data_IF_795409839812
#
_entry.id   IF_795409839812
#
_cell.length_a   1.000
_cell.length_b   1.000
_cell.length_c   1.000
_cell.angle_alpha   90.00
_cell.angle_beta   90.00
_cell.angle_gamma   90.00
#
_symmetry.space_group_name_H-M   'P 1'
#
loop_
_entity.id
_entity.type
_entity.pdbx_description
1 polymer ?
#
# COMPACT_ATOMS: atom_id res chain seq x y z
N UNK A 1 -29.17 -16.36 26.17
CA UNK A 1 -28.54 -16.76 24.58
C UNK A 1 -28.91 -16.04 23.59
N UNK A 2 -28.12 -14.69 23.55
CA UNK A 2 -27.98 -13.49 22.52
C UNK A 2 -27.16 -14.68 21.54
N UNK A 3 -28.39 -14.85 20.45
CA UNK A 3 -27.67 -15.35 19.14
C UNK A 3 -26.95 -14.10 18.17
N UNK A 4 -25.59 -14.08 17.80
CA UNK A 4 -24.95 -13.66 17.00
C UNK A 4 -25.22 -13.85 15.30
N UNK A 5 -25.77 -13.02 14.63
CA UNK A 5 -26.18 -12.89 13.61
C UNK A 5 -25.35 -12.07 12.40
N UNK A 6 -25.02 -13.11 10.78
CA UNK A 6 -23.87 -12.60 10.70
C UNK A 6 -24.28 -11.21 9.89
N UNK A 7 -23.57 -10.51 9.70
CA UNK A 7 -23.57 -8.63 8.89
C UNK A 7 -24.21 -9.15 7.39
N UNK A 8 -24.99 -8.37 6.29
CA UNK A 8 -25.03 -9.09 5.35
C UNK A 8 -24.10 -8.73 4.60
N UNK A 9 -22.59 -7.94 4.48
CA UNK A 9 -22.39 -7.39 3.65
C UNK A 9 -20.97 -8.58 4.09
N UNK A 10 -20.36 -8.32 5.41
CA UNK A 10 -19.26 -8.94 5.75
C UNK A 10 -19.31 -9.99 6.60
N UNK A 11 -20.81 -10.91 6.88
CA UNK A 11 -20.63 -11.94 7.68
C UNK A 11 -20.18 -11.64 8.92
N UNK A 12 -19.58 -11.03 9.33
CA UNK A 12 -18.99 -10.93 10.83
C UNK A 12 -20.25 -11.16 12.22
N UNK A 13 -20.11 -10.94 12.88
CA UNK A 13 -21.23 -11.25 13.86
C UNK A 13 -21.32 -9.77 14.35
N UNK A 14 -23.00 -9.78 14.78
CA UNK A 14 -23.65 -8.71 15.17
C UNK A 14 -24.70 -8.93 15.82
N UNK A 15 -25.11 -8.43 17.42
CA UNK A 15 -25.93 -8.46 17.61
C UNK A 15 -27.06 -8.02 17.29
N UNK A 16 -27.95 -8.86 16.58
CA UNK A 16 -29.17 -7.75 16.32
C UNK A 16 -30.57 -8.99 16.55
N UNK A 17 -31.32 -8.02 17.15
CA UNK A 17 -32.75 -8.75 17.56
C UNK A 17 -33.77 -8.28 16.48
N UNK A 18 -34.80 -9.10 16.73
CA UNK A 18 -35.44 -9.81 15.67
C UNK A 18 -36.44 -8.25 15.33
N UNK A 19 -36.80 -7.70 13.84
CA UNK A 19 -37.22 -6.80 13.31
C UNK A 19 -36.63 -5.82 13.83
N UNK A 20 -35.22 -5.77 14.60
CA UNK A 20 -34.06 -4.25 14.41
C UNK A 20 -33.45 -4.45 12.73
N UNK A 21 -32.91 -3.18 13.08
CA UNK A 21 -31.90 -2.66 11.59
C UNK A 21 -30.47 -2.28 12.33
N UNK A 22 -29.38 -2.90 12.19
CA UNK A 22 -28.45 -2.33 13.21
C UNK A 22 -27.03 -2.29 11.93
N UNK A 23 -26.50 -1.12 12.43
CA UNK A 23 -25.36 -0.68 11.84
C UNK A 23 -24.37 -1.73 12.22
N UNK A 24 -23.23 -2.48 10.88
CA UNK A 24 -22.26 -3.10 10.98
C UNK A 24 -21.10 -1.84 11.39
N UNK A 25 -20.70 -2.67 12.61
CA UNK A 25 -19.28 -1.53 12.97
C UNK A 25 -18.13 -1.35 12.08
N UNK A 26 -17.57 -2.54 11.58
CA UNK A 26 -17.07 -3.46 10.70
C UNK A 26 -16.81 -2.97 9.51
N UNK A 27 -18.02 -2.95 8.74
CA UNK A 27 -17.96 -2.65 7.12
C UNK A 27 -19.34 -1.59 7.25
N UNK A 28 -19.63 -1.13 8.01
CA UNK A 28 -20.36 0.38 8.33
C UNK A 28 -21.67 0.20 7.35
N UNK A 29 -21.97 -1.26 7.02
CA UNK A 29 -23.29 -1.33 6.07
C UNK A 29 -24.34 -1.51 7.19
N UNK A 30 -25.82 -0.76 7.01
CA UNK A 30 -26.69 -1.09 7.54
C UNK A 30 -27.60 -2.97 6.91
N UNK A 31 -27.33 -3.50 8.26
CA UNK A 31 -28.26 -4.84 8.11
C UNK A 31 -29.45 -5.15 9.05
N UNK A 32 -30.23 -5.64 7.93
CA UNK A 32 -31.89 -6.39 8.84
C UNK A 32 -31.51 -7.52 9.59
N UNK A 33 -32.50 -7.61 10.58
CA UNK A 33 -32.67 -8.62 11.00
C UNK A 33 -32.64 -9.74 10.03
N UNK A 34 -33.66 -9.68 8.93
CA UNK A 34 -34.33 -10.31 7.91
C UNK A 34 -33.02 -11.44 6.93
N UNK A 35 -32.02 -10.27 6.71
CA UNK A 35 -31.26 -10.22 5.54
C UNK A 35 -30.33 -11.24 6.50
N UNK A 36 -29.70 -10.91 7.59
CA UNK A 36 -28.87 -11.53 8.45
C UNK A 36 -29.38 -12.89 8.36
N UNK A 37 -30.45 -13.47 9.06
CA UNK A 37 -31.34 -14.49 8.96
C UNK A 37 -31.00 -15.09 7.41
N UNK A 38 -31.52 -14.43 6.01
CA UNK A 38 -31.30 -15.15 5.20
C UNK A 38 -29.66 -15.44 4.40
N UNK A 39 -28.79 -14.75 5.09
CA UNK A 39 -27.37 -15.01 4.85
C UNK A 39 -26.87 -16.25 5.56
N UNK A 40 -27.37 -16.02 7.01
CA UNK A 40 -26.85 -17.32 8.00
C UNK A 40 -27.58 -18.53 7.52
N UNK A 41 -28.69 -18.56 6.98
CA UNK A 41 -29.23 -19.95 6.66
C UNK A 41 -28.68 -20.30 5.43
N UNK A 42 -28.23 -19.32 4.86
CA UNK A 42 -27.71 -20.12 3.27
C UNK A 42 -26.09 -20.62 3.55
N UNK A 43 -25.04 -20.19 4.22
CA UNK A 43 -24.13 -20.42 4.47
C UNK A 43 -24.07 -21.89 5.46
N UNK A 44 -25.08 -21.80 6.11
CA UNK A 44 -25.18 -22.77 6.95
C UNK A 44 -25.55 -24.06 6.18
N UNK A 45 -26.33 -24.51 5.47
CA UNK A 45 -26.67 -25.41 4.36
C UNK A 45 -25.27 -25.42 3.49
N UNK A 46 -24.71 -24.31 2.74
CA UNK A 46 -23.67 -24.40 2.20
C UNK A 46 -22.08 -25.31 2.80
N UNK A 47 -21.91 -24.89 4.25
CA UNK A 47 -21.13 -25.20 4.75
C UNK A 47 -21.29 -26.61 5.46
N UNK A 48 -22.40 -26.64 6.69
CA UNK A 48 -22.61 -27.80 7.14
C UNK A 48 -23.66 -28.78 6.31
N UNK A 49 -24.33 -28.25 4.93
CA UNK A 49 -25.78 -28.73 4.90
C UNK A 49 -27.08 -28.43 5.77
N UNK A 50 -26.91 -27.73 6.40
CA UNK A 50 -27.95 -27.67 7.54
C UNK A 50 -29.15 -26.73 6.75
N UNK A 51 -30.02 -26.99 7.20
CA UNK A 51 -31.68 -26.18 6.67
C UNK A 51 -32.43 -25.41 7.54
N UNK A 52 -31.83 -26.07 8.87
CA UNK A 52 -32.41 -25.39 10.19
C UNK A 52 -31.73 -24.68 10.97
N UNK A 53 -31.86 -23.24 11.89
CA UNK A 53 -31.24 -22.48 12.42
C UNK A 53 -31.14 -23.49 13.93
N UNK A 54 -32.23 -24.28 14.21
CA UNK A 54 -32.54 -24.88 15.58
C UNK A 54 -31.42 -25.51 16.16
N UNK A 55 -30.94 -25.00 17.50
CA UNK A 55 -29.97 -25.50 18.06
C UNK A 55 -30.24 -26.70 18.68
N UNK A 56 -30.01 -28.08 18.17
CA UNK A 56 -30.55 -29.52 19.34
C UNK A 56 -29.63 -29.38 20.52
N UNK A 57 -30.55 -29.53 21.62
CA UNK A 57 -29.99 -29.75 22.97
C UNK A 57 -29.00 -30.85 22.47
N UNK A 58 -28.91 -31.71 22.02
CA UNK A 58 -28.06 -33.42 22.17
C UNK A 58 -27.98 -33.68 20.13
N UNK A 59 -26.73 -33.45 19.82
CA UNK A 59 -26.30 -34.39 19.10
C UNK A 59 -25.55 -35.76 18.85
N UNK A 60 -26.46 -36.47 17.68
CA UNK A 60 -25.87 -37.59 17.20
C UNK A 60 -24.25 -37.47 17.22
N UNK A 61 -23.52 -38.48 17.45
CA UNK A 61 -22.03 -38.66 17.43
C UNK A 61 -21.78 -38.60 15.90
N UNK A 62 -22.76 -39.20 14.58
CA UNK A 62 -22.49 -39.52 13.33
C UNK A 62 -22.53 -37.88 12.52
N UNK A 63 -23.11 -37.32 13.27
CA UNK A 63 -23.85 -35.73 12.71
C UNK A 63 -22.80 -35.04 13.07
N UNK A 64 -22.09 -35.55 14.40
CA UNK A 64 -20.86 -34.52 15.35
C UNK A 64 -19.79 -34.80 14.05
N UNK A 65 -19.45 -35.89 13.74
CA UNK A 65 -18.31 -36.29 13.18
C UNK A 65 -18.65 -35.90 11.31
N UNK A 66 -19.41 -35.88 11.47
CA UNK A 66 -20.05 -35.27 9.21
C UNK A 66 -19.61 -33.74 9.86
N UNK A 67 -20.13 -32.98 10.93
CA UNK A 67 -19.76 -31.54 11.12
C UNK A 67 -18.20 -31.16 10.96
N UNK A 68 -17.50 -32.04 12.13
CA UNK A 68 -16.11 -31.62 11.74
C UNK A 68 -15.47 -31.94 10.58
N UNK A 69 -15.92 -33.07 9.72
CA UNK A 69 -15.26 -33.10 8.84
C UNK A 69 -15.51 -32.02 7.85
N UNK A 70 -17.00 -31.10 7.68
CA UNK A 70 -17.29 -30.19 6.66
C UNK A 70 -16.45 -29.15 7.32
N UNK A 71 -16.37 -28.83 8.33
CA UNK A 71 -16.18 -27.54 8.93
C UNK A 71 -14.18 -27.61 8.60
N UNK A 72 -13.52 -28.60 8.30
CA UNK A 72 -12.08 -29.12 8.27
C UNK A 72 -11.98 -28.66 6.71
N UNK A 73 -12.63 -29.36 6.09
CA UNK A 73 -12.55 -29.40 4.40
C UNK A 73 -12.86 -27.80 3.98
N UNK A 74 -14.03 -27.21 4.42
CA UNK A 74 -13.99 -25.77 4.22
C UNK A 74 -13.05 -24.67 4.70
N UNK A 75 -12.53 -24.83 6.00
CA UNK A 75 -11.41 -23.98 6.74
C UNK A 75 -10.22 -24.25 5.94
N UNK A 76 -9.99 -25.61 5.67
CA UNK A 76 -8.63 -25.82 4.57
C UNK A 76 -9.26 -24.86 2.93
N UNK A 77 -10.00 -24.47 2.65
CA UNK A 77 -9.94 -23.77 1.71
C UNK A 77 -10.56 -22.78 1.94
N UNK A 78 -11.09 -22.48 2.65
CA UNK A 78 -10.81 -20.30 3.24
C UNK A 78 -9.39 -20.47 2.93
N UNK A 79 -8.41 -21.32 3.90
CA UNK A 79 -7.44 -20.88 3.96
C UNK A 79 -6.56 -20.77 2.80
N UNK A 80 -6.84 -21.79 2.25
CA UNK A 80 -5.70 -21.83 1.02
C UNK A 80 -6.37 -19.99 -0.17
N UNK A 81 -7.70 -20.05 -0.13
CA UNK A 81 -7.95 -19.10 -1.23
C UNK A 81 -7.37 -17.45 -0.15
N UNK A 82 -7.51 -17.20 1.20
CA UNK A 82 -6.76 -16.56 1.78
C UNK A 82 -5.78 -16.21 1.09
N UNK A 83 -4.56 -17.43 1.28
CA UNK A 83 -3.05 -17.17 1.15
C UNK A 83 -2.49 -16.80 -0.23
N UNK A 84 -3.95 -16.94 -1.51
CA UNK A 84 -3.89 -16.75 -2.76
C UNK A 84 -3.44 -14.62 -2.15
N UNK A 85 -3.63 -14.01 -2.04
CA UNK A 85 -3.81 -13.14 -1.25
C UNK A 85 -2.37 -12.39 -0.93
N UNK A 86 -1.64 -12.18 -1.39
CA UNK A 86 -0.33 -11.61 -1.34
C UNK A 86 -0.39 -10.49 -0.75
N UNK A 87 -1.06 -9.50 -1.11
CA UNK A 87 -1.03 -8.42 -0.43
C UNK A 87 -1.97 -8.11 0.78
N UNK A 88 -2.06 -7.51 1.42
CA UNK A 88 -2.96 -7.26 2.99
C UNK A 88 -3.93 -6.04 2.97
N UNK A 89 -3.28 -4.92 2.21
CA UNK A 89 -3.04 -3.53 2.08
C UNK A 89 -2.89 -3.23 0.92
N UNK A 90 -3.70 -2.28 0.37
CA UNK A 90 -3.24 -1.50 -1.07
C UNK A 90 -3.26 -0.60 -1.02
N UNK A 91 -2.10 0.30 -1.38
CA UNK A 91 -1.97 1.94 -1.42
C UNK A 91 -2.08 2.46 -2.87
N UNK A 92 -1.75 3.86 -3.44
CA UNK A 92 -2.20 4.18 -4.42
C UNK A 92 -1.59 4.39 -5.00
N UNK A 93 0.17 3.40 -5.05
CA UNK A 93 1.23 3.38 -5.84
C UNK A 93 1.12 2.06 -6.52
N UNK A 94 0.40 1.27 -5.84
CA UNK A 94 0.58 -0.09 -6.47
C UNK A 94 -0.30 -0.46 -7.66
N UNK A 95 0.17 -1.14 -8.63
CA UNK A 95 -0.29 -1.00 -9.93
C UNK A 95 -1.12 -2.72 -9.62
N UNK A 96 -2.08 -3.41 -8.57
CA UNK A 96 -2.64 -4.24 -8.43
C UNK A 96 -4.00 -3.92 -8.69
N UNK A 97 -4.55 -5.06 -9.35
CA UNK A 97 -6.24 -5.14 -9.53
C UNK A 97 -6.49 -6.48 -8.98
N UNK A 98 -7.29 -6.22 -8.16
CA UNK A 98 -8.40 -7.38 -7.39
C UNK A 98 -9.97 -7.09 -7.48
N UNK A 99 -10.28 -8.75 -7.83
CA UNK A 99 -11.61 -8.79 -8.18
C UNK A 99 -12.54 -8.69 -7.06
N UNK A 100 -13.18 -7.48 -6.92
CA UNK A 100 -14.03 -7.27 -5.62
C UNK A 100 -15.30 -8.07 -5.51
N UNK A 101 -15.69 -8.59 -6.53
CA UNK A 101 -16.55 -9.89 -5.90
C UNK A 101 -16.32 -11.55 -5.63
N UNK A 102 -15.01 -11.50 -5.93
CA UNK A 102 -14.35 -12.67 -5.40
C UNK A 102 -13.92 -12.13 -3.90
N UNK A 103 -13.30 -11.25 -3.38
CA UNK A 103 -12.95 -10.61 -2.19
C UNK A 103 -14.08 -10.48 -1.69
N UNK A 104 -14.83 -9.81 -1.94
CA UNK A 104 -16.61 -10.14 -0.73
C UNK A 104 -16.92 -11.16 -0.67
N UNK A 105 -16.91 -12.11 -1.28
CA UNK A 105 -17.27 -13.55 -1.20
C UNK A 105 -16.26 -14.34 -0.02
N UNK A 106 -15.20 -14.21 -0.12
CA UNK A 106 -14.35 -14.72 0.88
C UNK A 106 -14.16 -14.03 2.64
N UNK A 107 -14.60 -12.19 2.34
CA UNK A 107 -14.59 -12.19 3.68
C UNK A 107 -16.03 -12.65 4.07
N UNK A 108 -17.41 -12.56 3.44
CA UNK A 108 -18.04 -13.21 4.04
C UNK A 108 -18.23 -14.75 4.69
N UNK A 109 -17.68 -15.28 3.75
CA UNK A 109 -17.26 -16.93 3.82
C UNK A 109 -16.40 -16.82 5.45
N UNK A 110 -15.50 -16.12 5.62
CA UNK A 110 -14.48 -16.07 6.81
C UNK A 110 -15.47 -15.78 7.95
N UNK A 111 -16.16 -14.92 7.98
CA UNK A 111 -17.37 -14.43 8.94
C UNK A 111 -18.30 -15.08 9.04
N UNK A 112 -18.64 -15.45 8.02
CA UNK A 112 -19.93 -16.71 8.72
C UNK A 112 -19.46 -17.99 9.72
N UNK A 113 -17.90 -18.40 8.69
CA UNK A 113 -17.50 -19.51 9.30
C UNK A 113 -17.32 -19.44 10.99
N UNK A 114 -16.83 -17.91 11.42
CA UNK A 114 -16.63 -18.34 12.50
C UNK A 114 -17.97 -18.02 13.84
N UNK A 115 -19.70 -17.47 13.11
CA UNK A 115 -20.52 -18.04 13.61
C UNK A 115 -20.80 -19.27 13.99
N UNK A 116 -20.32 -20.23 12.48
CA UNK A 116 -21.04 -21.27 12.60
C UNK A 116 -20.20 -22.25 13.29
N UNK A 117 -18.84 -21.66 13.89
CA UNK A 117 -17.89 -22.72 14.67
C UNK A 117 -18.53 -22.78 16.46
N UNK A 118 -18.38 -21.16 16.59
CA UNK A 118 -19.22 -20.82 17.78
C UNK A 118 -20.63 -21.31 18.08
N UNK A 119 -21.60 -21.65 17.26
CA UNK A 119 -22.84 -21.70 17.73
C UNK A 119 -22.99 -23.43 17.18
N UNK A 120 -22.65 -23.69 16.23
CA UNK A 120 -22.63 -25.25 15.76
C UNK A 120 -21.86 -26.49 15.82
N UNK A 121 -20.95 -25.95 16.44
CA UNK A 121 -19.89 -27.08 16.71
C UNK A 121 -19.28 -26.96 17.53
N UNK A 122 -18.70 -25.97 18.39
CA UNK A 122 -17.90 -25.60 19.67
C UNK A 122 -18.99 -26.20 20.80
N UNK A 123 -20.04 -26.14 21.42
CA UNK A 123 -21.04 -26.38 22.09
C UNK A 123 -21.45 -27.54 22.35
N UNK A 124 -20.66 -28.58 21.02
CA UNK A 124 -20.74 -30.00 21.12
C UNK A 124 -19.98 -30.70 20.97
N UNK A 125 -18.88 -30.44 21.48
CA UNK A 125 -17.22 -30.80 21.46
C UNK A 125 -17.24 -31.28 22.97
N UNK A 126 -16.50 -32.15 23.68
CA UNK A 126 -16.30 -32.61 24.68
C UNK A 126 -14.74 -32.40 25.60
N UNK A 127 -14.01 -33.03 24.36
CA UNK A 127 -12.64 -33.75 24.25
C UNK A 127 -11.84 -31.77 24.20
N UNK A 128 -11.08 -31.83 24.73
CA UNK A 128 -10.35 -30.28 25.62
C UNK A 128 -9.37 -29.98 23.94
N UNK A 129 -8.42 -30.81 23.88
CA UNK A 129 -8.10 -31.18 22.87
C UNK A 129 -8.86 -30.59 20.73
N UNK A 130 -9.87 -31.31 21.12
CA UNK A 130 -10.52 -30.98 19.97
C UNK A 130 -11.23 -29.83 20.09
N UNK A 131 -11.72 -29.07 21.09
CA UNK A 131 -12.23 -27.84 21.18
C UNK A 131 -11.03 -26.91 20.86
N UNK A 132 -9.92 -26.53 21.83
CA UNK A 132 -8.70 -26.18 21.25
C UNK A 132 -8.30 -25.91 19.69
N UNK A 133 -8.38 -26.82 18.56
CA UNK A 133 -8.34 -26.92 17.42
C UNK A 133 -9.60 -25.95 16.94
N UNK A 134 -10.57 -26.06 17.46
CA UNK A 134 -11.58 -25.69 16.30
C UNK A 134 -11.93 -24.12 17.04
N UNK A 135 -11.54 -23.93 18.03
CA UNK A 135 -11.39 -22.46 18.99
C UNK A 135 -10.06 -21.66 17.42
N UNK A 136 -8.80 -22.49 17.99
CA UNK A 136 -7.74 -21.95 16.79
C UNK A 136 -8.34 -21.05 15.50
N UNK A 137 -9.19 -22.06 14.58
CA UNK A 137 -9.91 -22.23 13.36
C UNK A 137 -10.80 -20.95 13.28
N UNK A 138 -11.72 -20.31 14.10
CA UNK A 138 -12.81 -19.36 14.73
C UNK A 138 -11.69 -18.35 14.84
N UNK A 139 -10.79 -18.25 15.47
CA UNK A 139 -9.50 -17.14 15.64
C UNK A 139 -8.85 -16.62 14.14
N UNK A 140 -8.64 -17.53 13.64
CA UNK A 140 -7.93 -17.52 12.34
C UNK A 140 -8.99 -17.20 11.60
N UNK A 141 -9.94 -17.57 11.23
CA UNK A 141 -11.39 -16.88 10.27
C UNK A 141 -11.54 -15.52 10.72
N UNK A 142 -11.55 -15.02 11.88
CA UNK A 142 -11.81 -14.06 12.78
C UNK A 142 -10.54 -13.36 12.06
N UNK A 143 -8.95 -13.43 12.07
CA UNK A 143 -8.11 -12.38 11.35
C UNK A 143 -8.69 -12.52 9.75
N UNK A 144 -8.34 -14.17 9.17
CA UNK A 144 -9.26 -13.71 7.76
C UNK A 144 -9.94 -12.67 7.59
N UNK A 145 -10.85 -12.45 8.11
CA UNK A 145 -11.89 -11.77 7.78
C UNK A 145 -12.03 -10.05 7.84
N UNK A 146 -11.14 -9.97 8.92
CA UNK A 146 -10.89 -8.78 9.62
C UNK A 146 -9.58 -7.95 8.43
N UNK A 147 -8.65 -9.09 7.96
CA UNK A 147 -7.85 -8.83 7.42
C UNK A 147 -7.78 -8.35 5.70
N UNK A 148 -9.16 -9.33 5.35
CA UNK A 148 -9.69 -9.18 3.66
C UNK A 148 -10.49 -7.64 3.98
N UNK A 149 -11.43 -7.50 5.19
CA UNK A 149 -11.95 -6.38 4.96
C UNK A 149 -10.96 -5.22 4.92
N UNK A 150 -9.81 -5.27 5.82
CA UNK A 150 -8.64 -4.29 5.51
C UNK A 150 -8.18 -3.98 4.21
N UNK A 151 -7.76 -5.10 3.51
CA UNK A 151 -7.90 -5.02 2.24
C UNK A 151 -8.75 -4.13 1.31
N UNK A 152 -9.70 -4.98 1.54
CA UNK A 152 -11.36 -4.28 0.64
C UNK A 152 -11.11 -2.99 0.83
N UNK A 153 -11.12 -2.12 1.81
CA UNK A 153 -11.25 -0.93 1.73
C UNK A 153 -9.75 -0.12 1.50
N UNK A 154 -8.67 -0.64 1.50
CA UNK A 154 -7.22 0.07 1.18
C UNK A 154 -7.89 -0.34 -0.60
N UNK A 155 -8.24 -1.23 -1.14
CA UNK A 155 -8.38 -0.89 -2.41
C UNK A 155 -9.48 0.16 -3.45
N UNK A 156 -10.52 0.40 -2.07
CA UNK A 156 -12.04 1.66 -2.53
C UNK A 156 -10.79 2.44 -2.10
N UNK A 157 -10.26 2.75 -1.51
CA UNK A 157 -9.31 4.04 -0.84
C UNK A 157 -8.77 4.08 -1.78
N UNK A 158 -7.75 3.19 -2.68
CA UNK A 158 -7.22 3.07 -3.99
C UNK A 158 -7.57 3.88 -5.05
N UNK A 159 -9.05 3.38 -5.24
CA UNK A 159 -9.69 3.91 -6.39
C UNK A 159 -10.77 4.93 -6.39
N UNK A 160 -10.42 5.80 -4.96
CA UNK A 160 -11.32 7.14 -4.69
C UNK A 160 -10.54 7.93 -5.31
N UNK A 161 -11.13 9.08 -6.05
CA UNK A 161 -10.63 10.04 -6.27
C UNK A 161 -10.40 11.32 -5.44
N UNK A 162 -11.68 11.27 -4.30
CA UNK A 162 -12.21 12.11 -3.45
C UNK A 162 -11.12 11.64 -1.92
N UNK A 163 -10.54 12.90 -1.72
CA UNK A 163 -9.38 12.47 -0.12
C UNK A 163 -10.46 12.55 0.67
N UNK A 164 -11.32 12.66 1.24
CA UNK A 164 -12.68 12.82 2.52
C UNK A 164 -13.03 11.49 2.39
N UNK A 165 -13.19 10.82 1.19
CA UNK A 165 -13.61 9.18 0.64
C UNK A 165 -12.45 8.31 1.02
N UNK A 166 -11.28 9.07 0.25
CA UNK A 166 -9.97 7.81 0.86
C UNK A 166 -9.76 7.75 2.23
N UNK A 167 -9.72 9.02 2.97
CA UNK A 167 -9.84 9.33 4.62
C UNK A 167 -10.37 8.15 5.03
N UNK A 168 -11.93 8.54 4.72
CA UNK A 168 -12.78 7.76 5.35
C UNK A 168 -12.34 6.35 5.31
N UNK A 169 -12.22 5.58 3.79
CA UNK A 169 -11.53 3.92 3.41
C UNK A 169 -10.55 3.75 4.44
N UNK A 170 -9.47 4.32 4.48
CA UNK A 170 -8.59 3.89 5.41
C UNK A 170 -8.96 4.31 6.72
N UNK A 171 -9.23 5.09 7.47
CA UNK A 171 -10.19 4.66 8.76
C UNK A 171 -10.76 3.43 9.14
N UNK A 172 -11.77 2.64 8.00
CA UNK A 172 -12.07 1.93 7.76
C UNK A 172 -11.44 0.30 8.08
N UNK A 173 -10.10 0.13 6.85
CA UNK A 173 -8.96 -0.46 7.22
C UNK A 173 -8.11 -0.63 8.42
N UNK A 174 -7.52 0.42 9.41
CA UNK A 174 -7.04 0.75 9.91
C UNK A 174 -7.69 0.12 11.47
N UNK A 175 -9.62 0.58 11.25
CA UNK A 175 -10.47 0.21 12.47
C UNK A 175 -10.51 -1.80 12.27
N UNK A 176 -10.30 -2.17 10.87
CA UNK A 176 -10.30 -3.46 10.90
C UNK A 176 -8.95 -4.05 11.51
N UNK A 177 -7.80 -4.02 11.37
CA UNK A 177 -6.57 -4.50 11.81
C UNK A 177 -6.71 -4.14 13.09
N UNK A 178 -7.20 -2.57 13.46
CA UNK A 178 -6.74 -2.74 15.16
C UNK A 178 -7.50 -3.58 15.91
N UNK A 179 -8.70 -3.82 15.38
CA UNK A 179 -9.87 -5.41 15.62
C UNK A 179 -8.89 -6.63 16.05
N UNK A 180 -8.28 -6.72 15.31
CA UNK A 180 -6.86 -8.06 14.60
C UNK A 180 -6.47 -7.89 16.11
N UNK A 181 -5.22 -6.97 16.83
CA UNK A 181 -4.89 -6.68 17.69
C UNK A 181 -5.51 -6.30 18.85
N UNK A 182 -6.42 -5.64 18.98
CA UNK A 182 -7.32 -6.24 20.28
C UNK A 182 -7.82 -7.47 20.49
N UNK A 183 -8.26 -8.42 19.24
CA UNK A 183 -8.36 -9.68 19.50
C UNK A 183 -7.26 -10.64 20.13
N UNK A 184 -5.88 -10.19 19.55
CA UNK A 184 -4.97 -10.68 19.97
C UNK A 184 -4.41 -10.56 20.99
N UNK A 185 -4.49 -9.64 22.18
CA UNK A 185 -4.76 -9.27 23.17
C UNK A 185 -5.91 -9.78 24.16
N UNK A 186 -7.23 -10.10 23.79
CA UNK A 186 -7.85 -10.71 24.61
C UNK A 186 -7.48 -12.25 24.74
N UNK A 187 -6.94 -12.74 23.60
CA UNK A 187 -6.77 -14.17 23.53
C UNK A 187 -5.65 -14.53 23.88
N UNK A 188 -4.97 -13.43 24.38
CA UNK A 188 -3.45 -13.96 25.02
C UNK A 188 -3.90 -14.03 26.66
N UNK A 189 -4.51 -12.59 27.33
CA UNK A 189 -5.10 -13.44 28.57
C UNK A 189 -6.07 -14.46 28.58
N UNK A 190 -6.78 -14.74 27.81
CA UNK A 190 -7.28 -16.11 27.86
C UNK A 190 -6.38 -17.47 27.48
N UNK A 191 -5.29 -17.52 26.88
CA UNK A 191 -4.77 -18.47 26.53
C UNK A 191 -3.09 -17.69 26.33
N UNK A 192 -2.42 -18.16 27.53
CA UNK A 192 -0.89 -17.75 27.34
C UNK A 192 -0.19 -18.22 26.34
N UNK A 193 0.02 -19.21 26.00
CA UNK A 193 0.34 -19.76 24.60
C UNK A 193 0.03 -19.52 23.52
N UNK A 194 -1.28 -18.76 23.18
CA UNK A 194 -1.94 -18.82 21.69
C UNK A 194 -0.54 -18.23 20.71
N UNK A 195 -0.48 -19.11 19.50
CA UNK A 195 0.33 -19.01 18.07
C UNK A 195 -0.13 -17.62 17.53
N UNK A 196 -1.53 -17.07 17.94
CA UNK A 196 -2.36 -16.10 17.02
C UNK A 196 -1.23 -14.39 17.70
N UNK A 197 -1.07 -14.51 19.02
CA UNK A 197 -0.37 -13.39 19.38
C UNK A 197 1.02 -13.27 18.95
N UNK A 198 2.12 -14.01 18.14
CA UNK A 198 2.95 -13.63 17.35
C UNK A 198 3.02 -13.44 16.09
N UNK A 199 1.45 -13.18 15.64
CA UNK A 199 0.77 -12.28 14.43
C UNK A 199 0.15 -10.83 15.14
N UNK A 200 0.45 -10.41 16.07
CA UNK A 200 -0.03 -9.42 16.66
C UNK A 200 0.89 -7.92 16.10
N UNK A 201 2.24 -8.32 15.82
CA UNK A 201 3.36 -7.32 15.79
C UNK A 201 2.54 -6.88 14.37
N UNK A 202 2.72 -8.30 13.43
CA UNK A 202 2.55 -7.59 11.97
C UNK A 202 1.23 -7.04 11.71
N UNK A 203 0.41 -7.47 12.28
CA UNK A 203 -1.29 -6.27 12.35
C UNK A 203 -1.05 -5.08 12.81
N UNK A 204 0.09 -4.81 13.86
CA UNK A 204 0.18 -3.53 14.57
C UNK A 204 0.83 -2.40 13.73
N UNK A 205 1.81 -3.25 12.95
CA UNK A 205 2.28 -2.36 11.39
C UNK A 205 1.52 -2.06 10.62
N UNK A 206 1.09 -2.98 10.23
CA UNK A 206 -0.09 -2.53 9.16
C UNK A 206 -1.69 -1.27 9.78
N UNK A 207 -1.96 -1.85 11.38
CA UNK A 207 -1.98 -0.52 11.64
C UNK A 207 -2.25 0.79 11.27
N UNK A 208 -0.66 0.78 11.80
CA UNK A 208 0.46 2.56 12.28
C UNK A 208 0.74 2.72 10.75
N UNK A 209 0.71 1.81 9.61
CA UNK A 209 1.19 2.40 8.03
C UNK A 209 -0.07 2.72 7.72
N UNK A 210 -1.44 2.07 7.89
CA UNK A 210 -2.46 2.40 7.25
C UNK A 210 -2.54 3.38 7.56
N UNK A 211 -2.34 4.56 9.02
CA UNK A 211 -2.51 5.54 9.30
C UNK A 211 -1.58 6.35 8.88
N UNK A 212 -0.46 6.18 8.50
CA UNK A 212 0.50 6.80 7.88
C UNK A 212 -0.29 6.90 6.29
N UNK A 213 -0.81 6.05 5.60
CA UNK A 213 -1.58 6.31 4.00
C UNK A 213 -2.36 7.52 4.01
N UNK A 214 -3.09 7.27 5.55
CA UNK A 214 -4.23 8.43 5.57
C UNK A 214 -3.74 9.58 5.44
N UNK A 215 -2.84 9.54 6.56
CA UNK A 215 -2.18 10.94 6.73
C UNK A 215 -1.24 11.56 6.20
N UNK A 216 -0.85 11.02 4.79
CA UNK A 216 -0.04 11.52 3.64
C UNK A 216 -1.03 11.91 2.81
N UNK A 217 -2.21 11.21 3.29
CA UNK A 217 -3.17 12.08 2.16
C UNK A 217 -3.20 13.91 2.05
N UNK A 218 -3.20 14.09 3.16
CA UNK A 218 -3.20 15.43 3.15
C UNK A 218 -1.79 16.30 3.83
N UNK A 219 -0.49 15.09 3.70
CA UNK A 219 0.68 16.09 4.64
C UNK A 219 2.06 15.69 3.71
N UNK A 220 2.90 16.15 3.85
CA UNK A 220 4.55 15.86 2.92
C UNK A 220 4.36 14.47 3.85
N UNK A 221 5.10 13.20 2.71
CA UNK A 221 5.57 11.95 3.28
C UNK A 221 6.72 12.19 4.44
N UNK A 222 7.64 12.88 4.06
CA UNK A 222 8.82 13.86 4.99
C UNK A 222 8.37 13.31 6.74
N UNK A 223 6.97 14.01 6.62
CA UNK A 223 6.64 13.71 8.57
C UNK A 223 6.65 12.91 9.07
N UNK A 224 6.43 11.62 8.43
CA UNK A 224 6.15 10.25 8.55
C UNK A 224 7.62 9.51 8.55
N UNK A 225 8.87 9.92 7.88
CA UNK A 225 10.22 9.16 7.79
C UNK A 225 10.69 7.98 8.81
N UNK A 226 10.95 9.06 10.11
CA UNK A 226 11.42 8.15 11.35
C UNK A 226 10.32 7.14 11.67
N UNK A 227 8.58 7.25 11.23
CA UNK A 227 8.00 6.26 11.99
C UNK A 227 7.92 5.18 10.44
N UNK A 228 7.85 5.67 9.49
CA UNK A 228 8.33 4.70 8.21
C UNK A 228 9.35 3.75 8.52
N UNK A 229 10.94 4.02 8.84
CA UNK A 229 12.13 3.88 9.05
C UNK A 229 11.79 3.11 10.17
N UNK A 230 11.12 3.04 11.56
CA UNK A 230 10.83 2.30 12.27
C UNK A 230 9.94 1.06 11.92
N UNK A 231 8.71 1.26 10.98
CA UNK A 231 8.12 0.00 10.73
C UNK A 231 8.96 -1.20 9.67
N UNK A 232 9.37 -0.67 9.00
CA UNK A 232 11.07 -1.21 8.22
C UNK A 232 11.64 -2.03 9.18
N UNK A 233 12.26 -1.13 10.29
CA UNK A 233 12.48 -2.39 11.33
C UNK A 233 12.36 -2.89 12.13
N UNK A 234 11.26 -2.53 12.01
CA UNK A 234 10.37 -3.94 13.22
C UNK A 234 9.50 -5.14 12.57
N UNK A 235 9.67 -4.65 10.57
CA UNK A 235 8.82 -6.32 10.41
C UNK A 235 10.37 -6.79 9.67
N UNK A 236 11.49 -5.94 9.98
CA UNK A 236 12.81 -7.03 9.47
C UNK A 236 12.77 -8.19 10.84
N UNK A 237 12.02 -7.57 12.04
CA UNK A 237 12.57 -8.54 13.20
C UNK A 237 11.52 -9.67 13.25
N UNK A 238 10.34 -9.90 12.52
CA UNK A 238 9.41 -10.73 12.27
C UNK A 238 10.20 -11.79 11.59
N UNK A 239 10.04 -13.06 12.52
CA UNK A 239 10.70 -14.30 12.59
C UNK A 239 9.98 -15.04 10.90
N UNK A 240 8.79 -15.01 11.27
CA UNK A 240 7.84 -15.95 10.39
C UNK A 240 7.79 -14.99 8.71
N UNK A 241 9.16 -16.01 7.98
CA UNK A 241 9.32 -14.88 6.53
C UNK A 241 8.03 -15.58 5.72
N UNK A 242 7.25 -14.59 5.02
CA UNK A 242 5.89 -14.83 4.03
C UNK A 242 5.42 -13.90 3.08
N UNK A 243 4.77 -14.36 2.22
CA UNK A 243 4.72 -12.97 1.04
C UNK A 243 4.13 -11.76 1.36
N UNK A 244 3.58 -11.71 2.34
CA UNK A 244 2.65 -10.59 2.76
C UNK A 244 3.27 -10.02 3.74
N UNK A 245 4.62 -9.92 4.54
CA UNK A 245 5.46 -9.11 5.06
C UNK A 245 6.18 -8.51 3.82
N UNK A 246 6.80 -9.63 2.93
CA UNK A 246 7.68 -9.45 2.21
C UNK A 246 6.94 -7.91 1.23
N UNK A 247 5.59 -7.81 0.85
CA UNK A 247 5.07 -7.12 0.18
C UNK A 247 4.64 -5.85 0.68
N UNK A 248 4.87 -5.90 2.14
CA UNK A 248 4.58 -4.92 3.09
C UNK A 248 5.43 -3.97 3.17
N UNK A 249 6.73 -5.01 3.09
CA UNK A 249 8.10 -3.65 3.49
C UNK A 249 8.28 -3.11 1.89
N UNK A 250 8.02 -3.74 0.85
CA UNK A 250 8.08 -2.98 -0.73
C UNK A 250 7.21 -1.86 -0.63
N UNK A 251 5.93 -1.99 -0.24
CA UNK A 251 4.94 -1.22 -0.09
C UNK A 251 5.32 0.20 1.45
N UNK A 252 6.14 -0.40 2.07
CA UNK A 252 6.19 0.57 3.39
C UNK A 252 7.74 1.88 2.45
N UNK A 253 8.73 0.32 2.28
CA UNK A 253 10.13 1.64 1.73
C UNK A 253 9.49 1.96 0.53
N UNK A 254 8.67 1.68 -0.35
CA UNK A 254 8.33 2.89 -1.72
C UNK A 254 7.81 4.22 -1.79
N UNK A 255 7.28 4.25 -0.44
CA UNK A 255 6.43 5.15 0.21
C UNK A 255 7.41 5.71 0.43
N UNK A 256 8.67 5.60 1.61
CA UNK A 256 9.58 6.39 2.28
C UNK A 256 10.47 6.51 1.31
N UNK A 257 10.88 5.79 0.22
CA UNK A 257 11.93 6.50 -0.51
C UNK A 257 12.01 7.70 -1.53
N UNK A 258 10.02 7.49 -2.45
CA UNK A 258 10.24 8.39 -2.74
C UNK A 258 10.02 10.01 -2.23
N UNK A 259 9.80 9.92 -1.27
CA UNK A 259 10.48 11.10 -0.28
C UNK A 259 11.92 11.55 -0.58
N UNK A 260 12.26 10.71 0.03
CA UNK A 260 13.75 10.74 0.00
C UNK A 260 14.43 10.74 -1.24
N UNK A 261 14.22 9.98 -2.31
CA UNK A 261 14.41 10.56 -3.80
C UNK A 261 14.04 12.20 -4.27
N UNK A 262 12.89 12.19 -4.28
CA UNK A 262 12.26 14.06 -4.40
C UNK A 262 12.86 14.85 -3.90
N UNK A 263 13.35 14.70 -2.39
CA UNK A 263 14.65 15.73 -1.85
C UNK A 263 15.71 15.97 -2.34
N UNK A 264 16.12 14.36 -2.58
CA UNK A 264 17.76 14.24 -3.23
C UNK A 264 17.93 15.22 -4.35
N UNK A 265 16.77 14.31 -5.11
CA UNK A 265 16.91 15.24 -6.88
C UNK A 265 16.61 16.58 -6.49
N UNK A 266 15.91 17.01 -5.68
CA UNK A 266 15.84 18.81 -5.25
C UNK A 266 17.17 19.36 -5.20
N UNK A 267 17.66 18.83 -4.27
CA UNK A 267 18.93 19.16 -4.12
C UNK A 267 20.22 18.97 -4.52
N UNK A 268 20.23 17.72 -5.43
CA UNK A 268 21.21 18.07 -7.00
C UNK A 268 20.81 18.92 -8.11
N UNK A 269 19.60 19.62 -8.01
CA UNK A 269 19.29 20.85 -9.05
C UNK A 269 19.83 21.64 -8.54
N UNK A 270 20.03 21.82 -7.06
CA UNK A 270 20.25 23.13 -6.48
C UNK A 270 21.83 23.17 -6.70
N UNK A 271 22.25 22.21 -6.19
CA UNK A 271 24.13 22.17 -5.75
C UNK A 271 24.43 21.78 -6.62
N UNK A 272 24.28 20.24 -7.67
CA UNK A 272 25.05 20.16 -8.54
C UNK A 272 24.69 20.60 -9.69
N UNK A 273 25.28 21.94 -9.90
CA UNK A 273 25.21 22.54 -11.10
C UNK A 273 26.98 21.78 -11.78
N UNK A 274 26.64 20.78 -12.72
CA UNK A 274 27.73 20.66 -13.63
C UNK A 274 28.35 21.59 -14.18
N UNK A 275 28.33 22.75 -14.66
CA UNK A 275 28.58 23.94 -15.34
C UNK A 275 29.78 24.05 -14.00
N UNK A 276 29.47 24.03 -12.67
CA UNK A 276 30.55 24.69 -11.86
C UNK A 276 31.47 23.62 -11.31
N UNK A 277 31.76 22.54 -11.99
CA UNK A 277 32.82 21.45 -11.66
C UNK A 277 33.43 21.33 -12.88
N UNK A 278 33.03 21.64 -14.67
CA UNK A 278 33.39 22.11 -15.49
C UNK A 278 34.28 23.20 -14.99
N UNK A 279 35.72 23.17 -14.92
CA UNK A 279 36.71 24.12 -14.54
C UNK A 279 36.81 25.35 -16.31
N UNK A 280 37.16 26.38 -16.04
CA UNK A 280 37.05 27.41 -17.30
C UNK A 280 37.11 26.50 -18.40
N UNK A 281 36.39 26.21 -19.19
CA UNK A 281 36.59 26.03 -20.69
C UNK A 281 37.95 26.21 -20.98
N UNK A 282 38.97 25.87 -21.51
CA UNK A 282 40.10 25.80 -21.99
C UNK A 282 39.96 27.15 -23.43
N UNK A 283 40.85 28.22 -23.11
CA UNK A 283 40.74 29.53 -24.30
C UNK A 283 40.51 28.89 -25.89
N UNK A 284 41.33 27.74 -25.76
CA UNK A 284 41.64 27.29 -27.30
C UNK A 284 40.45 26.15 -27.74
N UNK A 285 39.61 27.06 -27.98
CA UNK A 285 38.36 26.06 -28.73
C UNK A 285 38.35 25.45 -30.05
N UNK A 286 39.41 25.46 -30.63
CA UNK A 286 39.31 24.77 -32.10
C UNK A 286 39.88 23.26 -31.98
N UNK A 287 40.96 22.85 -30.84
CA UNK A 287 41.62 21.80 -30.50
C UNK A 287 40.84 21.06 -29.63
N UNK A 288 39.79 21.24 -28.81
CA UNK A 288 39.13 20.73 -28.27
C UNK A 288 37.79 20.25 -28.49
N UNK A 289 37.24 20.11 -29.55
CA UNK A 289 36.34 20.60 -29.96
C UNK A 289 34.95 18.96 -29.53
N UNK A 290 36.08 17.79 -29.69
CA UNK A 290 35.16 17.22 -29.31
C UNK A 290 34.49 16.81 -27.82
N UNK A 291 35.71 17.20 -27.03
CA UNK A 291 35.90 17.52 -25.65
C UNK A 291 34.78 17.96 -24.92
N UNK A 292 35.01 19.13 -25.38
CA UNK A 292 33.41 20.51 -25.37
C UNK A 292 32.14 19.89 -25.77
N UNK A 293 32.55 19.25 -27.03
CA UNK A 293 31.08 18.99 -27.59
C UNK A 293 30.77 17.42 -26.60
N UNK A 294 31.65 16.91 -26.16
CA UNK A 294 31.03 15.83 -25.14
C UNK A 294 30.48 16.35 -23.86
N UNK A 295 31.40 17.27 -23.18
CA UNK A 295 30.72 18.18 -22.23
C UNK A 295 29.36 18.80 -22.40
N UNK A 296 29.12 19.61 -23.19
CA UNK A 296 27.69 19.89 -23.25
C UNK A 296 26.69 18.66 -23.91
N UNK A 297 27.13 17.91 -24.62
CA UNK A 297 25.71 16.69 -24.58
C UNK A 297 25.69 16.13 -22.78
N UNK A 298 26.27 15.76 -22.69
CA UNK A 298 26.75 15.71 -20.94
C UNK A 298 25.42 16.39 -20.21
N UNK A 299 26.32 17.46 -19.97
CA UNK A 299 24.82 18.61 -19.21
C UNK A 299 23.77 18.44 -19.58
N UNK A 300 23.49 18.77 -21.30
CA UNK A 300 21.91 18.24 -22.05
C UNK A 300 21.82 17.10 -21.18
N UNK A 301 22.38 15.69 -21.67
CA UNK A 301 21.76 14.59 -20.89
C UNK A 301 21.12 14.74 -19.42
N UNK A 302 22.06 15.53 -18.44
CA UNK A 302 21.72 15.44 -17.37
C UNK A 302 20.51 15.84 -16.96
N UNK A 303 20.82 17.17 -17.62
CA UNK A 303 19.21 18.19 -17.53
C UNK A 303 17.82 17.47 -17.84
N UNK A 304 18.07 16.31 -19.06
CA UNK A 304 16.67 15.41 -19.24
C UNK A 304 16.62 14.58 -18.22
N UNK A 305 17.63 14.06 -17.82
CA UNK A 305 17.15 12.73 -17.46
C UNK A 305 16.72 13.35 -15.50
N UNK A 306 17.21 14.52 -14.67
CA UNK A 306 17.27 15.08 -14.04
C UNK A 306 15.58 15.26 -14.45
N UNK A 307 14.50 15.64 -15.31
CA UNK A 307 13.70 16.38 -15.79
C UNK A 307 12.84 15.42 -15.34
N UNK A 308 13.09 14.15 -16.32
CA UNK A 308 12.46 12.91 -16.41
C UNK A 308 12.09 12.18 -14.98
N UNK A 309 13.11 11.59 -14.18
CA UNK A 309 13.19 11.15 -12.75
C UNK A 309 12.36 12.15 -12.19
N UNK A 310 12.28 13.72 -11.89
CA UNK A 310 11.27 14.78 -11.30
C UNK A 310 10.14 14.63 -11.98
N UNK A 311 9.49 14.35 -12.64
CA UNK A 311 7.91 14.23 -13.29
C UNK A 311 7.42 12.78 -12.95
N UNK A 312 8.36 11.20 -12.65
CA UNK A 312 8.17 10.32 -12.42
C UNK A 312 7.64 10.40 -10.87
N UNK A 313 8.64 11.22 -9.93
CA UNK A 313 8.60 11.39 -8.65
C UNK A 313 7.18 12.31 -8.11
N UNK A 314 7.48 13.59 -9.09
CA UNK A 314 5.84 14.31 -8.81
C UNK A 314 5.00 13.40 -9.50
N UNK A 315 4.65 12.41 -10.44
CA UNK A 315 3.09 11.69 -10.75
C UNK A 315 3.13 10.68 -9.46
N UNK A 316 3.83 10.25 -9.04
CA UNK A 316 3.87 9.16 -8.02
C UNK A 316 2.90 9.52 -6.15
N UNK A 317 3.72 11.24 -6.35
CA UNK A 317 3.52 11.80 -5.32
C UNK A 317 2.26 12.65 -5.10
N UNK A 318 1.72 12.42 -6.66
CA UNK A 318 0.20 12.98 -7.12
C UNK A 318 -0.50 12.16 -7.33
N UNK A 319 -0.32 10.94 -6.66
CA UNK A 319 -0.95 9.71 -7.16
C UNK A 319 -1.07 9.36 -5.30
N UNK A 320 -0.25 9.90 -4.90
CA UNK A 320 -0.30 9.16 -3.08
C UNK A 320 -1.45 10.38 -2.92
N UNK A 321 -1.84 11.62 -3.15
CA UNK A 321 -2.69 12.21 -2.61
C UNK A 321 -3.85 12.01 -3.56
N UNK A 322 -4.21 11.18 -4.32
CA UNK A 322 -6.03 11.26 -4.92
C UNK A 322 -5.45 12.31 -6.31
N UNK A 323 -4.40 12.71 -6.88
CA UNK A 323 -4.69 13.57 -8.08
C UNK A 323 -4.69 14.92 -7.44
N UNK A 324 -4.83 15.05 -6.05
CA UNK A 324 -4.85 16.84 -5.82
C UNK A 324 -3.39 17.20 -5.60
N UNK A 325 -3.22 18.33 -6.20
CA UNK A 325 -2.30 18.83 -6.14
C UNK A 325 -2.54 19.71 -4.46
N UNK A 326 -1.25 19.72 -3.78
CA UNK A 326 -1.29 20.42 -2.24
C UNK A 326 0.21 21.23 -2.44
N UNK A 327 -0.54 22.28 -0.94
CA UNK A 327 0.75 23.15 -1.28
C UNK A 327 2.14 22.47 -1.64
N UNK A 328 2.92 21.89 -0.36
CA UNK A 328 4.03 21.24 -0.79
C UNK A 328 4.51 21.04 -1.75
N UNK A 329 3.94 20.40 -2.73
CA UNK A 329 3.94 19.50 -4.00
C UNK A 329 3.86 20.88 -4.92
N UNK A 330 2.87 22.12 -4.65
CA UNK A 330 3.30 23.53 -5.53
C UNK A 330 4.88 23.73 -5.29
N UNK A 331 4.92 23.71 -3.91
CA UNK A 331 6.21 23.96 -3.67
C UNK A 331 7.34 23.59 -4.23
N UNK A 332 7.40 22.41 -4.18
CA UNK A 332 8.59 21.50 -5.01
C UNK A 332 8.50 21.73 -6.58
N UNK A 333 7.51 21.60 -7.29
CA UNK A 333 7.55 22.46 -8.67
C UNK A 333 7.73 23.24 -8.35
N UNK A 334 7.26 24.48 -8.03
CA UNK A 334 7.85 25.69 -8.29
C UNK A 334 9.77 25.87 -8.23
N UNK A 335 10.13 24.89 -6.86
CA UNK A 335 11.46 24.57 -6.67
C UNK A 335 12.05 24.40 -7.62
N UNK A 336 11.67 22.97 -8.16
CA UNK A 336 12.39 22.60 -9.55
C UNK A 336 12.48 23.17 -10.74
N UNK A 337 11.30 23.92 -10.99
CA UNK A 337 11.35 24.67 -12.41
C UNK A 337 12.18 25.57 -12.26
N UNK A 338 12.39 26.77 -11.05
CA UNK A 338 13.05 27.72 -10.88
C UNK A 338 14.32 27.46 -10.57
N UNK A 339 14.78 26.01 -10.32
CA UNK A 339 16.23 25.68 -10.93
C UNK A 339 16.87 24.82 -11.82
N UNK A 340 15.85 24.48 -12.55
CA UNK A 340 15.87 23.71 -13.58
C UNK A 340 15.89 25.12 -15.27
N UNK A 341 15.25 25.81 -14.79
CA UNK A 341 15.27 27.16 -15.65
C UNK A 341 16.51 27.75 -15.74
N UNK A 342 16.71 27.77 -14.72
CA UNK A 342 18.44 28.32 -14.11
C UNK A 342 19.23 27.68 -15.22
N UNK A 343 19.24 26.33 -14.92
CA UNK A 343 20.27 25.26 -14.95
C UNK A 343 20.47 25.59 -16.79
N UNK A 344 19.37 25.43 -17.14
CA UNK A 344 18.93 25.94 -18.75
C UNK A 344 19.46 27.22 -19.28
N UNK A 345 19.29 28.13 -18.78
CA UNK A 345 19.80 29.49 -18.88
C UNK A 345 21.17 29.13 -19.10
N UNK A 346 21.69 28.92 -18.19
CA UNK A 346 23.27 28.67 -17.95
C UNK A 346 24.05 27.90 -18.75
N UNK A 347 23.41 26.66 -19.06
CA UNK A 347 23.59 26.07 -20.24
C UNK A 347 23.71 26.77 -21.72
N UNK A 348 22.58 27.63 -21.86
CA UNK A 348 22.37 28.34 -23.12
C UNK A 348 23.35 29.36 -23.14
N UNK A 349 23.81 30.16 -22.22
CA UNK A 349 24.82 30.95 -21.91
C UNK A 349 26.74 30.31 -22.79
N UNK A 350 26.48 29.36 -21.80
CA UNK A 350 27.78 28.55 -22.47
C UNK A 350 27.84 28.55 -23.83
N UNK A 351 26.79 27.85 -24.28
CA UNK A 351 26.78 27.21 -25.98
C UNK A 351 27.10 28.50 -26.70
N UNK A 352 26.17 29.50 -26.30
CA UNK A 352 26.02 31.33 -26.97
C UNK A 352 27.54 31.63 -27.16
N UNK A 353 28.32 31.59 -26.55
CA UNK A 353 29.92 31.76 -25.63
C UNK A 353 30.83 31.16 -26.65
N UNK A 354 30.38 29.81 -26.32
CA UNK A 354 31.70 28.97 -27.68
C UNK A 354 31.13 29.31 -29.03
N UNK A 355 29.74 28.82 -29.33
CA UNK A 355 29.30 29.68 -30.80
C UNK A 355 30.07 30.94 -31.07
N UNK A 356 30.19 32.12 -30.63
CA UNK A 356 30.28 33.58 -30.17
C UNK A 356 32.19 33.29 -30.39
N UNK A 357 32.78 32.76 -29.72
CA UNK A 357 34.31 32.55 -29.60
C UNK A 357 34.68 31.67 -30.92
N UNK A 358 34.10 30.37 -30.90
CA UNK A 358 34.47 29.20 -32.90
C UNK A 358 34.46 30.46 -33.60
N UNK A 359 32.89 31.38 -33.73
CA UNK A 359 32.93 32.02 -35.00
C UNK A 359 34.41 33.21 -35.21
N UNK A 360 34.79 33.90 -33.53
CA UNK A 360 35.64 34.42 -33.79
C UNK A 360 37.36 34.03 -34.16
N UNK A 361 37.65 32.76 -33.72
CA UNK A 361 38.92 32.01 -33.93
C UNK A 361 38.50 31.62 -35.57
N UNK A 362 37.48 31.12 -36.03
CA UNK A 362 37.57 30.81 -37.48
C UNK A 362 37.74 32.33 -38.45
N UNK A 363 36.60 33.38 -38.00
CA UNK A 363 37.12 34.91 -38.58
C UNK A 363 38.69 35.32 -38.68
N UNK A 364 39.29 35.32 -37.61
CA UNK A 364 41.03 35.39 -37.43
C UNK A 364 41.62 34.74 -38.27
N UNK A 365 41.25 33.34 -38.49
CA UNK A 365 42.01 32.04 -39.44
C UNK A 365 41.57 32.52 -40.96
N UNK A 366 40.98 32.79 -41.03
CA UNK A 366 39.81 33.24 -42.65
C UNK A 366 40.66 34.25 -42.96
N UNK A 367 40.86 35.25 -41.64
CA UNK A 367 41.64 36.66 -42.37
C UNK A 367 43.18 36.56 -42.50
N UNK A 368 43.36 35.43 -41.35
CA UNK A 368 44.92 35.55 -41.45
C UNK A 368 45.29 34.88 -42.94
N UNK A 369 44.52 33.89 -43.44
CA UNK A 369 44.59 33.15 -44.52
C UNK A 369 44.53 33.72 -45.88
N UNK A 370 43.33 34.93 -46.02
CA UNK A 370 43.31 36.06 -46.85
C UNK A 370 44.62 36.87 -47.03
N UNK A 371 44.91 37.58 -45.74
CA UNK A 371 46.39 38.01 -45.72
C UNK A 371 47.56 37.65 -46.23
N UNK A 372 47.66 36.58 -45.95
CA UNK A 372 48.92 35.50 -46.60
C UNK A 372 48.54 35.48 -47.96
N UNK A 373 47.55 34.91 -48.37
CA UNK A 373 47.43 35.15 -49.99
C UNK A 373 47.36 36.34 -50.59
N UNK A 374 47.31 37.62 -49.53
CA UNK A 374 47.22 38.71 -50.71
C UNK A 374 48.77 39.24 -50.69
N UNK A 375 49.56 38.87 -50.04
CA UNK A 375 50.96 39.06 -49.60
C UNK A 375 51.52 37.82 -50.83
N UNK A 376 50.97 37.36 -51.11
CA UNK A 376 51.63 36.54 -52.69
C UNK A 376 51.14 36.68 -53.76
N UNK A 377 50.12 38.02 -53.84
CA UNK A 377 50.05 38.11 -55.38
C UNK A 377 50.65 39.66 -55.40
#
# INVERSE_FOLDING_TARGET
MILYLPCKECGSGLPIIKGSKTLCPYCGSKTLYMESIYSFKHFLAEILKLVSIRNKTRLKNKELERRKYLTKSFFNKLNFDFNEYRHLIITKLDNIDIDPSRLFNLIRSAGNFEIILENFLLPYLKEDKTIKKYKEWKDLSFIINKSLLGLYYSYVAKNSIYIEKCVRYYQLAEKNYKNIVDYCNISKLENNGSKLYKKKEFFLILTEFVTVLRDVLKRNPKYFSNKLENLLKRLNKIDEKNIQIYNLYSQIEHVYQLERDTCHLLEKVKVDNPLLTSGPLEENIIFDTEENLEKLNSIRAWIKIVSEKYQKYQRNLLKLHSGKLIQYLESYRTEFINYKDKNVAMFNDLLETMITKALDIYNLEALEVLNTLSDFI
#
